data_IF_740753409215
#
_entry.id   IF_740753409215
#
_cell.length_a   1.000
_cell.length_b   1.000
_cell.length_c   1.000
_cell.angle_alpha   90.00
_cell.angle_beta   90.00
_cell.angle_gamma   90.00
#
_symmetry.space_group_name_H-M   'P 1'
#
loop_
_entity.id
_entity.type
_entity.pdbx_description
1 polymer ?
#
# COMPACT_ATOMS: atom_id res chain seq x y z
N UNK A 1 -11.56 7.10 -29.46
CA UNK A 1 -11.45 6.73 -27.46
C UNK A 1 -11.12 5.18 -27.30
N UNK A 2 -10.27 4.62 -26.68
CA UNK A 2 -9.97 3.27 -26.77
C UNK A 2 -10.72 3.19 -26.34
N UNK A 3 -11.72 1.76 -26.31
CA UNK A 3 -13.06 0.95 -25.40
C UNK A 3 -11.98 0.62 -24.09
N UNK A 4 -11.69 0.83 -22.77
CA UNK A 4 -11.27 0.52 -21.47
C UNK A 4 -11.94 -1.11 -21.43
N UNK A 5 -11.59 -1.81 -21.82
CA UNK A 5 -12.18 -3.34 -21.03
C UNK A 5 -11.66 -3.37 -20.19
N UNK A 6 -12.99 -2.82 -19.41
CA UNK A 6 -13.56 -2.89 -17.57
C UNK A 6 -14.07 -4.14 -17.26
N UNK A 7 -13.19 -4.89 -16.36
CA UNK A 7 -13.97 -5.70 -16.10
C UNK A 7 -14.49 -5.83 -14.54
N UNK A 8 -15.69 -6.03 -14.03
CA UNK A 8 -16.45 -6.23 -12.35
C UNK A 8 -15.54 -6.98 -11.79
N UNK A 9 -16.38 -7.09 -10.42
CA UNK A 9 -15.80 -7.86 -9.65
C UNK A 9 -16.05 -9.17 -9.60
N UNK A 10 -17.38 -9.42 -9.85
CA UNK A 10 -17.91 -10.41 -10.65
C UNK A 10 -17.52 -11.26 -11.44
N UNK A 11 -16.62 -10.86 -12.19
CA UNK A 11 -15.90 -11.30 -13.90
C UNK A 11 -14.37 -11.70 -13.02
N UNK A 12 -13.89 -10.96 -12.27
CA UNK A 12 -12.46 -11.35 -11.11
C UNK A 12 -12.86 -12.34 -11.17
N UNK A 13 -13.60 -12.08 -9.64
CA UNK A 13 -14.17 -13.64 -8.69
C UNK A 13 -14.06 -14.82 -9.68
N UNK A 14 -15.09 -14.56 -10.77
CA UNK A 14 -15.15 -16.21 -11.79
C UNK A 14 -13.85 -16.11 -12.58
N UNK A 15 -12.77 -15.33 -12.55
CA UNK A 15 -11.84 -15.38 -13.56
C UNK A 15 -10.79 -16.26 -12.48
N UNK A 16 -10.47 -15.76 -11.08
CA UNK A 16 -10.32 -16.78 -10.27
C UNK A 16 -10.74 -18.21 -10.04
N UNK A 17 -11.39 -18.30 -10.18
CA UNK A 17 -11.90 -19.54 -10.20
C UNK A 17 -11.86 -20.97 -11.58
N UNK A 18 -11.81 -20.26 -13.08
CA UNK A 18 -11.57 -20.36 -13.97
C UNK A 18 -10.25 -19.99 -15.37
N UNK A 19 -9.87 -19.39 -14.63
CA UNK A 19 -8.42 -19.06 -15.15
C UNK A 19 -7.00 -20.24 -14.12
N UNK A 20 -6.10 -20.15 -15.08
CA UNK A 20 -5.11 -20.06 -13.77
C UNK A 20 -4.41 -19.13 -13.11
N UNK A 21 -4.41 -19.65 -12.08
CA UNK A 21 -4.15 -18.51 -11.63
C UNK A 21 -2.35 -18.59 -10.59
N UNK A 22 -1.78 -17.88 -10.38
CA UNK A 22 -0.62 -17.61 -9.39
C UNK A 22 -0.75 -17.47 -8.15
N UNK A 23 -0.22 -19.14 -6.85
CA UNK A 23 0.20 -18.65 -5.46
C UNK A 23 1.88 -17.53 -5.49
N UNK A 24 1.66 -16.70 -4.68
CA UNK A 24 2.56 -15.64 -4.25
C UNK A 24 2.71 -15.62 -2.94
N UNK A 25 3.72 -15.58 -2.40
CA UNK A 25 4.18 -14.89 -1.38
C UNK A 25 4.95 -13.26 -1.48
N UNK A 26 4.67 -12.61 -0.50
CA UNK A 26 5.19 -11.06 -0.72
C UNK A 26 6.39 -11.09 -0.32
N UNK A 27 7.39 -10.29 -1.04
CA UNK A 27 8.99 -10.52 -1.06
C UNK A 27 9.25 -9.91 0.48
N UNK A 28 10.80 -10.58 1.13
CA UNK A 28 11.00 -9.08 2.00
C UNK A 28 11.64 -8.14 2.03
N UNK A 29 11.07 -7.23 0.78
CA UNK A 29 10.72 -6.29 0.76
C UNK A 29 10.48 -5.40 2.22
N UNK A 30 11.15 -4.63 2.78
CA UNK A 30 11.49 -3.80 4.21
C UNK A 30 10.52 -2.87 3.36
N UNK A 31 10.05 -2.07 4.92
CA UNK A 31 9.17 -0.84 4.60
C UNK A 31 9.41 0.00 5.74
N UNK A 32 10.27 1.02 5.32
CA UNK A 32 10.31 2.34 6.71
C UNK A 32 8.84 2.40 6.96
N UNK A 33 8.50 2.88 8.30
CA UNK A 33 7.43 2.99 8.80
C UNK A 33 7.66 4.34 10.05
N UNK A 34 7.01 5.77 9.62
CA UNK A 34 7.06 6.47 11.11
C UNK A 34 6.00 6.66 11.12
N UNK A 35 5.44 6.49 12.30
CA UNK A 35 4.41 6.44 12.92
C UNK A 35 4.40 8.07 13.60
N UNK A 36 3.34 8.94 13.22
CA UNK A 36 3.02 10.13 13.11
C UNK A 36 1.61 11.12 13.31
N UNK A 37 1.47 9.98 14.58
CA UNK A 37 0.04 10.68 15.21
C UNK A 37 0.05 11.39 16.22
N UNK A 38 -0.98 12.29 16.87
CA UNK A 38 -1.28 12.83 18.40
C UNK A 38 -0.22 14.23 17.86
N UNK A 39 -0.38 14.66 16.19
CA UNK A 39 0.38 16.28 16.37
C UNK A 39 -0.72 17.05 16.36
N UNK A 40 -0.26 18.42 17.06
CA UNK A 40 -0.99 19.54 16.67
C UNK A 40 -1.38 19.96 15.53
N UNK A 41 -2.34 21.44 15.52
CA UNK A 41 -2.78 21.79 14.30
C UNK A 41 -3.02 21.15 13.18
N UNK A 42 -3.48 19.82 13.35
CA UNK A 42 -4.85 19.30 12.44
C UNK A 42 -5.52 19.68 12.02
N UNK A 43 -6.63 19.37 11.09
CA UNK A 43 -7.64 19.95 10.37
C UNK A 43 -8.51 19.08 10.27
N UNK A 44 -10.10 18.98 10.51
CA UNK A 44 -10.94 18.52 9.59
C UNK A 44 -10.77 18.44 8.00
N UNK A 45 -10.22 17.31 7.59
CA UNK A 45 -10.66 17.56 5.87
C UNK A 45 -11.08 16.36 5.12
N UNK A 46 -11.94 16.63 4.28
CA UNK A 46 -12.94 15.89 3.14
C UNK A 46 -11.65 14.66 2.59
N UNK A 47 -11.54 13.47 2.60
CA UNK A 47 -10.04 12.79 1.77
C UNK A 47 -11.10 11.68 1.06
N UNK A 48 -10.48 11.18 0.10
CA UNK A 48 -11.23 10.26 -0.81
C UNK A 48 -9.72 8.86 -0.13
N UNK A 49 -11.16 7.94 0.58
CA UNK A 49 -10.38 6.93 0.84
C UNK A 49 -9.97 5.70 -0.23
N UNK A 50 -9.01 4.96 0.50
CA UNK A 50 -8.32 3.95 -0.60
C UNK A 50 -9.55 2.98 -0.89
N UNK A 51 -10.88 2.86 -0.83
CA UNK A 51 -11.77 2.42 -0.94
C UNK A 51 -12.97 3.58 -1.79
N UNK A 52 -12.58 4.66 -2.33
CA UNK A 52 -13.15 5.39 -3.07
C UNK A 52 -14.30 6.65 -2.30
N UNK A 53 -14.13 6.18 -1.20
CA UNK A 53 -15.34 6.89 -0.15
C UNK A 53 -14.55 8.10 0.34
N UNK A 54 -15.58 9.17 -0.06
CA UNK A 54 -15.18 10.47 0.69
C UNK A 54 -15.61 10.37 2.19
N UNK A 55 -14.75 10.47 2.78
CA UNK A 55 -14.87 10.57 4.75
C UNK A 55 -13.68 12.28 4.89
N UNK A 56 -14.50 12.14 5.94
CA UNK A 56 -13.88 13.65 6.63
C UNK A 56 -13.40 12.72 7.89
N UNK A 57 -12.04 13.36 8.46
CA UNK A 57 -11.58 13.34 8.84
C UNK A 57 -10.76 14.12 9.96
N UNK A 58 -9.89 14.40 10.98
CA UNK A 58 -8.67 14.92 11.30
C UNK A 58 -7.70 15.05 10.87
N UNK A 59 -6.65 15.64 10.35
CA UNK A 59 -4.98 14.81 9.79
C UNK A 59 -4.67 16.21 8.79
N UNK A 60 -4.29 15.33 7.94
CA UNK A 60 -3.11 16.33 6.81
C UNK A 60 -2.89 15.49 5.97
N UNK A 61 -3.27 16.33 4.90
CA UNK A 61 -3.04 15.94 3.12
C UNK A 61 -1.80 16.32 2.44
N UNK A 62 -1.56 15.35 1.85
CA UNK A 62 0.00 14.96 0.99
C UNK A 62 0.09 14.32 -0.57
N UNK A 63 0.82 15.11 -1.09
CA UNK A 63 1.01 14.72 -2.21
C UNK A 63 2.25 13.31 -2.60
N UNK A 64 1.66 12.24 -2.84
CA UNK A 64 3.19 11.15 -3.43
C UNK A 64 3.20 11.56 -4.69
N UNK A 65 4.50 11.92 -5.40
CA UNK A 65 5.01 11.93 -6.42
C UNK A 65 5.31 10.92 -7.53
N UNK A 66 5.29 10.00 -6.51
CA UNK A 66 5.74 8.13 -7.70
C UNK A 66 4.35 7.65 -8.00
N UNK A 67 2.88 7.92 -7.35
CA UNK A 67 1.41 7.35 -7.73
C UNK A 67 0.98 8.48 -8.47
N UNK A 68 1.46 9.55 -8.25
CA UNK A 68 0.89 11.14 -9.03
C UNK A 68 -0.71 11.33 -7.93
N UNK A 69 -0.75 11.12 -7.00
CA UNK A 69 -2.03 10.79 -5.91
C UNK A 69 -1.87 11.84 -4.49
N UNK A 70 -2.87 11.97 -3.72
CA UNK A 70 -3.43 12.79 -2.27
C UNK A 70 -3.51 11.69 -2.00
N UNK A 71 -2.90 11.98 -0.14
CA UNK A 71 -2.87 11.34 0.58
C UNK A 71 -3.40 12.08 1.48
N UNK A 72 -3.31 11.14 2.75
CA UNK A 72 -4.33 11.47 3.81
C UNK A 72 -3.89 10.84 5.26
N UNK A 73 -3.04 11.71 6.00
CA UNK A 73 -2.47 11.25 7.34
C UNK A 73 -3.75 11.64 8.37
N UNK A 74 -4.10 10.74 9.46
CA UNK A 74 -4.96 11.13 9.87
C UNK A 74 -3.62 11.40 11.69
N UNK A 75 -4.94 12.47 12.12
CA UNK A 75 -3.93 12.78 13.41
C UNK A 75 -3.96 11.34 14.77
N UNK A 76 -5.12 10.63 14.29
CA UNK A 76 -5.59 9.93 15.89
C UNK A 76 -4.03 8.32 15.47
N UNK A 77 -4.26 8.25 14.44
CA UNK A 77 -3.28 6.84 14.09
C UNK A 77 -2.29 6.86 12.88
N UNK A 78 -2.36 7.70 12.09
CA UNK A 78 -1.48 7.95 10.99
C UNK A 78 0.22 7.49 11.14
N UNK A 79 0.03 6.85 10.07
CA UNK A 79 1.84 6.36 9.68
C UNK A 79 1.99 6.32 8.50
N UNK A 80 3.53 7.17 8.04
CA UNK A 80 3.56 6.97 7.20
C UNK A 80 4.65 6.11 6.76
N UNK A 81 4.70 5.86 5.33
CA UNK A 81 5.33 4.47 5.22
C UNK A 81 5.78 4.43 3.66
N UNK A 82 7.17 4.10 3.87
CA UNK A 82 7.90 3.97 2.19
C UNK A 82 9.11 2.80 2.28
N UNK A 83 8.70 2.41 1.14
CA UNK A 83 10.11 1.06 0.59
C UNK A 83 11.91 1.44 1.59
N UNK A 84 11.95 0.26 2.31
CA UNK A 84 13.22 0.75 2.52
C UNK A 84 14.35 0.45 1.49
N UNK A 85 15.49 1.02 1.34
CA UNK A 85 16.16 1.11 -0.04
C UNK A 85 17.91 1.65 0.48
N UNK A 86 18.82 1.81 0.02
CA UNK A 86 20.07 2.62 0.12
C UNK A 86 20.06 3.74 0.86
N UNK A 87 20.95 4.30 2.36
CA UNK A 87 20.93 5.26 2.69
C UNK A 87 19.63 5.93 2.92
N UNK A 88 18.53 5.16 3.09
CA UNK A 88 17.34 6.26 3.05
C UNK A 88 16.81 6.15 4.62
N UNK A 89 17.24 5.02 6.01
CA UNK A 89 17.09 4.95 7.22
C UNK A 89 17.86 6.25 7.35
N UNK A 90 19.27 5.91 7.14
CA UNK A 90 20.14 6.73 7.80
C UNK A 90 19.85 8.14 7.63
N UNK A 91 19.49 9.01 6.31
CA UNK A 91 18.67 10.31 6.43
C UNK A 91 17.63 10.57 6.97
N UNK A 92 17.09 10.09 7.19
CA UNK A 92 15.14 9.67 7.86
C UNK A 92 15.89 10.04 9.25
N UNK A 93 16.57 9.10 9.90
CA UNK A 93 17.27 9.03 11.19
C UNK A 93 17.94 10.94 11.67
N UNK A 94 18.78 10.35 10.90
CA UNK A 94 19.70 12.19 10.33
C UNK A 94 18.49 13.66 10.80
N UNK A 95 17.67 13.38 9.94
CA UNK A 95 16.63 14.61 10.01
C UNK A 95 15.44 14.67 11.62
N UNK A 96 15.22 13.38 11.72
CA UNK A 96 14.55 13.71 13.21
C UNK A 96 15.60 14.16 14.39
N UNK A 97 16.73 13.01 14.34
CA UNK A 97 17.53 13.78 15.27
C UNK A 97 17.98 15.41 14.98
N UNK A 98 17.77 15.90 14.29
CA UNK A 98 18.57 17.40 14.27
C UNK A 98 16.89 18.40 13.99
N UNK A 99 15.73 17.48 14.23
CA UNK A 99 14.20 18.22 14.00
C UNK A 99 13.68 17.11 14.90
N UNK A 100 13.47 17.50 16.44
CA UNK A 100 13.20 16.48 17.30
C UNK A 100 11.78 16.88 18.16
N UNK A 101 11.28 17.91 17.00
CA UNK A 101 9.99 18.11 17.17
C UNK A 101 8.94 18.49 15.79
N UNK A 102 9.65 17.66 14.58
CA UNK A 102 8.92 17.80 13.25
C UNK A 102 7.97 16.92 13.30
N UNK A 103 7.59 15.80 14.52
CA UNK A 103 6.34 14.89 14.44
C UNK A 103 5.25 15.53 15.08
N UNK A 104 5.28 16.96 16.33
CA UNK A 104 4.60 17.38 17.02
C UNK A 104 3.48 18.32 16.37
N UNK A 105 3.98 18.90 15.02
CA UNK A 105 2.77 19.44 14.75
C UNK A 105 2.62 19.06 13.19
N UNK A 106 1.79 19.53 12.60
CA UNK A 106 1.33 19.44 11.45
C UNK A 106 2.11 20.23 10.55
N UNK A 107 2.66 21.13 10.76
CA UNK A 107 3.85 22.15 10.04
C UNK A 107 4.87 21.59 10.00
N UNK A 108 5.56 20.96 11.08
CA UNK A 108 6.58 19.78 11.25
C UNK A 108 6.27 18.91 10.26
N UNK A 109 4.95 18.31 10.18
CA UNK A 109 5.43 16.93 9.64
C UNK A 109 5.42 17.32 7.87
N UNK A 110 4.48 18.44 7.46
CA UNK A 110 5.02 18.77 6.62
C UNK A 110 6.10 19.22 5.89
N UNK A 111 7.78 19.80 6.44
CA UNK A 111 8.36 19.90 6.73
C UNK A 111 9.07 18.70 6.39
N UNK A 112 8.91 18.00 6.98
CA UNK A 112 9.24 16.02 7.14
C UNK A 112 8.85 15.32 5.73
N UNK A 113 7.92 15.88 5.50
CA UNK A 113 7.54 15.01 4.16
C UNK A 113 8.14 16.05 3.00
N UNK A 114 8.42 17.13 2.96
CA UNK A 114 9.15 17.64 1.19
C UNK A 114 10.29 17.53 1.66
N UNK A 115 11.34 17.11 3.26
CA UNK A 115 12.82 16.55 3.23
C UNK A 115 12.83 15.05 2.73
N UNK A 116 11.59 14.59 2.77
CA UNK A 116 11.54 12.91 2.09
C UNK A 116 11.16 13.21 0.70
N UNK A 117 10.64 13.99 0.68
CA UNK A 117 10.54 14.06 -1.30
C UNK A 117 11.28 14.71 -1.94
N UNK A 118 12.21 15.85 -1.63
CA UNK A 118 13.62 15.91 -1.91
C UNK A 118 15.00 15.29 -1.99
N UNK A 119 14.91 14.54 -0.71
CA UNK A 119 16.41 13.84 0.16
C UNK A 119 16.45 12.25 -0.60
N UNK A 120 15.31 11.63 -0.19
CA UNK A 120 14.48 9.81 0.08
C UNK A 120 14.09 9.51 -0.84
N UNK A 121 14.90 9.51 -2.16
CA UNK A 121 13.97 9.22 -3.62
C UNK A 121 14.39 7.68 -3.69
N UNK A 122 13.89 7.58 -4.52
CA UNK A 122 14.30 5.74 -5.43
C UNK A 122 15.12 6.25 -6.61
N UNK A 123 15.35 4.83 -7.04
CA UNK A 123 16.59 5.53 -7.98
C UNK A 123 15.97 5.86 -9.39
N UNK A 124 14.64 6.10 -9.35
CA UNK A 124 14.05 6.97 -10.48
C UNK A 124 13.58 8.43 -10.33
N UNK A 125 14.30 8.61 -8.85
CA UNK A 125 14.18 10.35 -8.64
C UNK A 125 12.92 10.93 -8.35
N UNK A 126 12.07 10.12 -7.44
CA UNK A 126 10.92 10.03 -6.71
C UNK A 126 10.50 9.34 -5.75
N UNK A 127 10.10 10.27 -4.43
CA UNK A 127 9.65 9.50 -3.20
C UNK A 127 8.66 9.09 -3.57
N UNK A 128 8.54 7.78 -2.93
CA UNK A 128 7.88 6.61 -2.66
C UNK A 128 6.92 6.65 -1.22
N UNK A 129 6.06 7.91 -1.01
CA UNK A 129 5.62 7.99 0.23
C UNK A 129 4.30 7.96 0.28
N UNK A 130 3.45 7.06 0.97
CA UNK A 130 2.02 6.58 1.05
C UNK A 130 1.79 6.53 2.67
N UNK A 131 0.69 7.00 3.30
CA UNK A 131 -0.30 7.21 4.47
C UNK A 131 -0.59 5.58 4.67
N UNK A 132 -0.72 5.19 5.78
CA UNK A 132 -0.88 4.46 6.52
C UNK A 132 -1.85 4.52 7.87
N UNK A 133 -1.56 3.25 8.55
CA UNK A 133 -2.32 3.68 9.63
C UNK A 133 -1.83 2.35 10.97
N UNK A 134 -1.53 2.71 12.54
CA UNK A 134 -0.97 1.33 12.80
C UNK A 134 -1.56 0.44 12.86
N UNK A 135 -2.96 0.05 12.46
CA UNK A 135 -3.91 -1.12 12.55
C UNK A 135 -3.40 -1.78 11.00
N UNK A 136 -2.74 -1.14 10.08
CA UNK A 136 -1.72 -1.89 9.12
C UNK A 136 -0.78 -2.44 9.37
N UNK A 137 -0.19 -1.03 10.10
CA UNK A 137 1.80 -1.40 10.63
C UNK A 137 1.16 -2.94 11.55
N UNK A 138 0.42 -3.39 12.68
CA UNK A 138 0.22 -4.01 13.68
C UNK A 138 -0.26 -5.77 12.18
N UNK A 139 -0.53 -5.58 11.55
CA UNK A 139 -0.25 -6.87 11.01
C UNK A 139 0.93 -6.80 9.82
N UNK A 140 1.91 -5.83 10.05
CA UNK A 140 3.61 -6.39 9.58
C UNK A 140 3.85 -7.69 9.71
N UNK A 141 4.78 -8.28 9.32
CA UNK A 141 5.41 -9.26 10.14
C UNK A 141 6.27 -8.82 11.55
N UNK A 142 6.47 -9.53 12.57
CA UNK A 142 6.92 -9.34 13.46
C UNK A 142 6.58 -7.78 14.16
N UNK A 143 5.25 -6.89 13.60
CA UNK A 143 5.34 -5.90 14.00
C UNK A 143 4.14 -5.61 15.49
N UNK A 144 5.09 -5.01 16.40
CA UNK A 144 3.98 -4.80 17.86
C UNK A 144 2.44 -4.76 17.51
N UNK A 145 1.31 -4.82 18.86
CA UNK A 145 0.33 -4.83 18.22
C UNK A 145 -0.04 -3.04 18.58
N UNK A 146 -1.25 -2.31 18.06
CA UNK A 146 -1.83 -1.07 17.13
C UNK A 146 -1.35 0.02 18.71
N UNK A 147 -1.84 -0.93 19.66
CA UNK A 147 -1.39 0.02 21.06
C UNK A 147 -0.20 0.16 21.58
N UNK A 148 0.61 -0.65 20.83
CA UNK A 148 2.44 -0.68 21.77
C UNK A 148 2.92 0.28 20.59
N UNK A 149 2.98 0.51 19.55
CA UNK A 149 3.22 1.34 18.02
C UNK A 149 3.15 2.88 19.09
N UNK A 150 4.25 3.63 19.11
CA UNK A 150 4.58 4.71 19.59
C UNK A 150 4.87 5.69 18.20
N UNK A 151 4.56 6.88 18.15
CA UNK A 151 4.66 8.26 17.53
C UNK A 151 5.99 8.40 17.70
N UNK A 152 6.63 9.01 16.08
CA UNK A 152 7.96 9.60 16.02
C UNK A 152 9.07 8.73 15.68
N UNK A 153 8.76 7.13 16.48
CA UNK A 153 9.62 5.85 16.20
C UNK A 153 9.47 5.19 15.12
N UNK A 154 10.81 5.54 14.51
CA UNK A 154 11.08 4.87 13.23
C UNK A 154 11.16 3.81 13.10
N UNK A 155 10.60 2.59 12.51
CA UNK A 155 10.94 1.28 12.52
C UNK A 155 10.84 0.46 11.43
N UNK A 156 11.13 -0.48 11.00
CA UNK A 156 11.28 -0.86 9.66
C UNK A 156 10.50 -2.42 9.98
N UNK A 157 9.68 -2.78 9.01
CA UNK A 157 9.13 -4.12 9.01
C UNK A 157 8.88 -4.67 7.30
N UNK A 158 8.51 -6.18 7.36
CA UNK A 158 8.22 -6.40 6.52
C UNK A 158 6.54 -7.05 6.57
N UNK A 159 6.34 -7.45 5.00
CA UNK A 159 5.23 -7.92 5.04
C UNK A 159 5.12 -9.50 5.20
N UNK A 160 4.01 -9.76 5.82
CA UNK A 160 3.87 -11.31 6.38
C UNK A 160 3.68 -12.27 5.30
N UNK A 161 4.81 -13.26 5.51
CA UNK A 161 4.52 -14.19 4.20
C UNK A 161 3.41 -15.26 3.98
N UNK A 162 2.34 -13.86 4.17
CA UNK A 162 1.08 -15.12 3.63
C UNK A 162 0.77 -15.37 1.96
N UNK A 163 0.63 -16.69 2.00
CA UNK A 163 0.79 -16.69 0.18
C UNK A 163 -0.61 -16.08 0.06
N UNK A 164 -0.94 -15.63 -1.12
CA UNK A 164 -1.81 -14.85 -1.90
C UNK A 164 -2.22 -15.16 -3.30
N UNK A 165 -3.04 -15.54 -4.05
CA UNK A 165 -3.29 -15.79 -5.54
C UNK A 165 -3.64 -14.12 -6.32
N UNK A 166 -2.99 -14.79 -7.21
CA UNK A 166 -2.47 -13.35 -8.54
C UNK A 166 -3.19 -13.77 -9.49
N UNK A 167 -3.96 -13.54 -10.46
CA UNK A 167 -4.15 -13.33 -11.62
C UNK A 167 -3.50 -12.25 -12.20
N UNK A 168 -3.19 -12.67 -13.56
CA UNK A 168 -2.50 -11.61 -14.71
C UNK A 168 -4.01 -10.94 -15.46
N UNK A 169 -3.29 -9.66 -15.79
CA UNK A 169 -4.33 -9.13 -16.77
C UNK A 169 -3.70 -8.36 -17.92
N UNK A 170 -4.22 -8.18 -19.30
CA UNK A 170 -3.72 -8.10 -19.96
C UNK A 170 -3.60 -6.16 -19.90
N UNK A 171 -2.49 -5.45 -20.76
CA UNK A 171 -2.28 -3.95 -20.77
C UNK A 171 -3.85 -3.50 -21.37
N UNK A 172 -4.20 -2.32 -20.81
CA UNK A 172 -5.58 -1.60 -20.79
C UNK A 172 -7.03 -2.18 -20.46
N UNK A 173 -6.93 -3.39 -19.88
CA UNK A 173 -7.84 -3.75 -18.36
C UNK A 173 -8.02 -2.92 -17.21
N UNK A 174 -9.27 -2.81 -17.76
CA UNK A 174 -9.41 -1.89 -15.97
C UNK A 174 -10.20 -2.58 -15.05
N UNK A 175 -9.70 -2.40 -13.65
CA UNK A 175 -10.62 -3.10 -12.57
C UNK A 175 -10.89 -2.10 -11.70
N UNK A 176 -12.38 -2.31 -11.09
CA UNK A 176 -12.97 -1.65 -10.26
C UNK A 176 -12.34 -2.19 -9.17
N UNK A 177 -11.51 -1.91 -8.36
CA UNK A 177 -10.98 -2.18 -7.36
C UNK A 177 -11.66 -1.84 -6.24
N UNK A 178 -11.25 -1.94 -5.14
CA UNK A 178 -11.44 -0.76 -4.02
C UNK A 178 -10.95 0.39 -3.87
N UNK A 179 -10.22 0.32 -4.64
CA UNK A 179 -9.54 1.93 -5.01
C UNK A 179 -10.38 2.72 -5.53
N UNK A 180 -9.86 4.43 -4.82
CA UNK A 180 -11.03 5.12 -5.63
C UNK A 180 -11.45 5.63 -7.21
N UNK A 181 -9.77 5.14 -7.88
CA UNK A 181 -10.26 5.17 -9.50
C UNK A 181 -9.89 3.94 -9.98
N UNK A 182 -10.24 3.73 -10.79
CA UNK A 182 -9.93 2.53 -12.34
C UNK A 182 -8.54 2.10 -12.42
N UNK A 183 -8.21 1.29 -11.62
CA UNK A 183 -7.20 0.77 -11.74
C UNK A 183 -6.75 0.26 -12.95
N UNK A 184 -5.78 0.49 -14.25
CA UNK A 184 -6.10 0.18 -15.25
C UNK A 184 -4.04 -0.37 -15.65
N UNK A 185 -3.98 -1.41 -15.79
CA UNK A 185 -3.02 -2.07 -16.52
C UNK A 185 -2.35 -1.53 -17.22
N UNK A 186 -0.85 -0.89 -17.14
CA UNK A 186 0.05 -0.59 -18.09
C UNK A 186 1.07 -1.02 -18.75
N UNK A 187 2.13 -0.67 -19.71
CA UNK A 187 2.22 -1.33 -20.95
C UNK A 187 2.75 -2.97 -19.99
N UNK A 188 2.47 -3.45 -20.90
CA UNK A 188 3.21 -5.10 -20.40
C UNK A 188 2.29 -5.77 -19.56
N UNK A 189 1.17 -4.99 -18.95
CA UNK A 189 -0.04 -5.64 -18.13
C UNK A 189 0.41 -5.49 -16.51
N UNK A 190 -0.51 -6.08 -16.10
CA UNK A 190 -0.31 -6.21 -14.61
C UNK A 190 -1.07 -7.68 -13.87
N UNK A 191 -0.60 -7.37 -12.52
CA UNK A 191 -1.38 -8.70 -11.39
C UNK A 191 -2.36 -8.37 -10.81
N UNK A 192 -3.59 -9.20 -10.80
CA UNK A 192 -4.68 -8.75 -9.52
C UNK A 192 -4.84 -9.84 -8.49
N UNK A 193 -4.66 -8.89 -7.50
CA UNK A 193 -4.27 -9.84 -6.27
C UNK A 193 -5.53 -10.18 -5.64
N UNK A 194 -6.18 -11.14 -5.03
CA UNK A 194 -6.81 -11.36 -4.42
C UNK A 194 -6.39 -11.59 -2.98
N UNK A 195 -7.13 -10.61 -1.86
CA UNK A 195 -7.42 -10.42 -0.46
C UNK A 195 -8.40 -10.39 0.30
N UNK A 196 -8.36 -11.25 1.05
CA UNK A 196 -9.51 -11.27 2.55
C UNK A 196 -9.28 -10.61 3.56
N UNK A 197 -10.23 -9.50 3.71
CA UNK A 197 -9.89 -8.80 5.08
C UNK A 197 -10.29 -9.45 6.14
N UNK A 198 -9.84 -8.93 7.40
CA UNK A 198 -10.87 -9.45 8.94
C UNK A 198 -11.92 -9.73 8.90
N UNK A 199 -12.68 -9.27 7.66
CA UNK A 199 -14.22 -9.22 8.18
C UNK A 199 -14.58 -10.15 7.19
N UNK A 200 -13.64 -10.96 6.18
CA UNK A 200 -14.02 -12.14 5.47
C UNK A 200 -14.34 -11.02 3.83
N UNK A 201 -14.17 -10.01 3.99
CA UNK A 201 -14.52 -9.52 2.40
C UNK A 201 -13.48 -9.72 1.54
N UNK A 202 -13.79 -9.68 0.32
CA UNK A 202 -12.71 -10.12 -0.67
C UNK A 202 -12.38 -8.96 -1.61
N UNK A 203 -11.27 -8.13 -1.31
CA UNK A 203 -10.67 -7.10 -1.85
C UNK A 203 -9.68 -7.65 -3.35
N UNK A 204 -9.69 -6.41 -4.12
CA UNK A 204 -9.27 -6.95 -5.30
C UNK A 204 -8.02 -5.80 -5.56
N UNK A 205 -6.10 -5.98 -5.91
CA UNK A 205 -5.35 -5.01 -5.95
C UNK A 205 -5.12 -5.02 -7.34
N UNK A 206 -4.85 -4.31 -8.48
CA UNK A 206 -3.92 -4.64 -9.32
C UNK A 206 -2.14 -3.78 -8.78
N UNK A 207 -1.45 -5.13 -9.24
CA UNK A 207 0.09 -4.31 -9.34
C UNK A 207 0.73 -4.59 -10.54
N UNK A 208 1.40 -3.52 -10.99
CA UNK A 208 2.10 -3.60 -12.18
C UNK A 208 2.89 -4.51 -12.24
N UNK A 209 3.04 -4.96 -13.39
CA UNK A 209 3.70 -5.32 -13.99
C UNK A 209 5.43 -6.50 -13.27
N UNK A 210 6.22 -4.91 -13.39
CA UNK A 210 7.33 -4.64 -12.88
C UNK A 210 7.46 -4.50 -11.74
N UNK A 211 6.26 -4.06 -10.79
CA UNK A 211 6.32 -4.17 -9.40
C UNK A 211 6.01 -5.44 -8.94
N UNK A 212 4.80 -6.04 -9.14
CA UNK A 212 4.38 -7.33 -8.87
C UNK A 212 6.07 -7.89 -8.77
N UNK A 213 6.75 -8.35 -9.61
CA UNK A 213 7.95 -8.96 -9.98
C UNK A 213 9.13 -8.63 -8.80
N UNK A 214 8.90 -7.35 -8.26
CA UNK A 214 9.62 -6.83 -6.91
C UNK A 214 9.30 -7.50 -5.56
N UNK A 215 7.36 -7.24 -5.31
CA UNK A 215 7.02 -7.20 -4.49
C UNK A 215 6.69 -8.53 -4.19
N UNK A 216 6.53 -9.79 -5.19
CA UNK A 216 6.07 -10.85 -4.63
C UNK A 216 7.27 -12.15 -5.13
N UNK A 217 7.15 -13.26 -4.56
CA UNK A 217 7.68 -14.74 -4.88
C UNK A 217 6.65 -15.40 -5.33
N UNK A 218 6.71 -15.95 -7.22
CA UNK A 218 5.56 -17.30 -7.14
C UNK A 218 6.12 -18.34 -6.77
N UNK A 219 5.39 -18.64 -5.58
CA UNK A 219 5.54 -19.99 -5.01
C UNK A 219 4.98 -21.42 -5.51
N UNK A 220 3.65 -21.09 -6.40
CA UNK A 220 2.95 -21.88 -7.19
C UNK A 220 2.30 -21.49 -8.26
N UNK A 221 1.71 -22.75 -9.24
CA UNK A 221 0.35 -22.06 -10.00
C UNK A 221 -0.72 -23.01 -10.08
N UNK A 222 -1.91 -22.18 -9.66
CA UNK A 222 -2.89 -22.80 -9.06
C UNK A 222 -3.51 -22.92 -10.61
N UNK A 223 -4.19 -23.87 -11.11
CA UNK A 223 -5.22 -24.36 -12.02
C UNK A 223 -6.55 -24.52 -11.54
N UNK A 224 -7.46 -24.15 -12.16
CA UNK A 224 -8.48 -24.50 -12.04
C UNK A 224 -9.01 -26.31 -11.34
N UNK A 225 -8.79 -26.95 -12.03
CA UNK A 225 -8.94 -28.61 -12.13
C UNK A 225 -8.71 -28.53 -10.28
N UNK A 226 -8.13 -28.25 -9.62
CA UNK A 226 -7.28 -28.28 -8.16
C UNK A 226 -8.02 -27.55 -7.49
N UNK A 227 -9.39 -26.59 -7.56
CA UNK A 227 -9.76 -26.29 -6.93
C UNK A 227 -11.25 -26.67 -6.59
N UNK A 228 -11.51 -27.76 -7.82
CA UNK A 228 -12.52 -28.80 -7.49
C UNK A 228 -12.45 -30.15 -6.39
N UNK A 229 -11.12 -30.56 -6.49
CA UNK A 229 -10.52 -31.65 -5.39
C UNK A 229 -10.60 -31.52 -3.56
N UNK A 230 -10.09 -29.98 -3.67
CA UNK A 230 -10.28 -29.56 -2.17
C UNK A 230 -11.65 -29.21 -1.66
N UNK A 231 -12.82 -29.19 -2.31
CA UNK A 231 -14.22 -28.59 -1.85
C UNK A 231 -14.77 -30.09 -1.76
N UNK A 232 -14.26 -31.00 -2.09
CA UNK A 232 -14.86 -32.54 -1.13
C UNK A 232 -14.19 -33.08 -0.79
N UNK A 233 -14.33 -32.62 0.66
CA UNK A 233 -13.75 -32.97 1.90
C UNK A 233 -14.32 -32.05 3.05
#
# INVERSE_FOLDING_TARGET
>A
MAKTNRVTTNELIERFYTEQTLEVTPSELKRIIIPVFGFSGAKECEYTDWDGKTKKDTGLTFFNPKDNSMQFIKQKDGCLILYDGPGRQEKIAKYLEKNPDALKTAEGIQGFIRFIKEKVVTDSGKADLWNTDTQFVSNLKDAPKPEEIQSGKMVVFEKKQVPVNALYVAEGVSIQGPAASPQVADKGGAYVIKEVDKKKRLHFRMVQKEEFKKAYKITGKITPQMLAKNNSR
#
